data_IF_519777698755
#
_entry.id   IF_519777698755
#
_cell.length_a   1.000
_cell.length_b   1.000
_cell.length_c   1.000
_cell.angle_alpha   90.00
_cell.angle_beta   90.00
_cell.angle_gamma   90.00
#
_symmetry.space_group_name_H-M   'P 1'
#
loop_
_entity.id
_entity.type
_entity.pdbx_description
1 polymer ?
#
# COMPACT_ATOMS: atom_id res chain seq x y z
N UNK A 1 0.95 22.13 -11.92
CA UNK A 1 -0.39 22.13 -13.31
C UNK A 1 -1.76 21.73 -12.46
N UNK A 2 -2.98 22.58 -12.97
CA UNK A 2 -4.27 21.75 -12.73
C UNK A 2 -4.21 20.77 -13.39
N UNK A 3 -3.79 20.29 -14.85
CA UNK A 3 -4.32 19.07 -15.47
C UNK A 3 -4.01 17.82 -14.81
N UNK A 4 -1.98 18.12 -14.23
CA UNK A 4 -1.64 16.95 -13.16
C UNK A 4 -2.76 16.68 -12.36
N UNK A 5 -3.10 17.65 -11.02
CA UNK A 5 -3.68 16.86 -10.09
C UNK A 5 -5.02 16.80 -10.82
N UNK A 6 -6.22 17.51 -11.22
CA UNK A 6 -7.15 17.07 -12.10
C UNK A 6 -6.85 15.58 -11.98
N UNK A 7 -5.66 15.24 -13.11
CA UNK A 7 -6.14 13.89 -13.68
C UNK A 7 -5.42 12.70 -12.23
N UNK A 8 -4.66 13.32 -10.88
CA UNK A 8 -4.69 12.50 -9.91
C UNK A 8 -5.76 12.35 -8.71
N UNK A 9 -6.69 13.58 -8.51
CA UNK A 9 -7.93 13.35 -8.25
C UNK A 9 -8.79 12.73 -8.77
N UNK A 10 -9.10 12.58 -10.39
CA UNK A 10 -9.93 11.79 -10.74
C UNK A 10 -9.46 10.32 -10.68
N UNK A 11 -7.81 9.77 -10.52
CA UNK A 11 -7.61 8.40 -10.74
C UNK A 11 -8.14 8.07 -9.17
N UNK A 12 -7.94 8.77 -8.69
CA UNK A 12 -8.08 8.46 -6.46
C UNK A 12 -9.26 8.59 -6.51
N UNK A 13 -10.49 9.05 -6.87
CA UNK A 13 -12.23 8.93 -7.09
C UNK A 13 -12.54 8.19 -7.81
N UNK A 14 -11.64 7.55 -8.98
CA UNK A 14 -12.24 6.33 -9.61
C UNK A 14 -11.88 4.88 -8.51
N UNK A 15 -10.80 4.91 -8.13
CA UNK A 15 -9.83 3.81 -7.72
C UNK A 15 -9.84 3.71 -6.36
N UNK A 16 -10.21 4.54 -5.62
CA UNK A 16 -9.91 4.53 -4.02
C UNK A 16 -10.42 3.44 -3.11
N UNK A 17 -11.81 3.20 -4.19
CA UNK A 17 -12.85 1.82 -3.18
C UNK A 17 -12.20 0.58 -3.48
N UNK A 18 -11.49 0.68 -4.41
CA UNK A 18 -10.84 -0.85 -5.49
C UNK A 18 -9.76 -0.75 -4.40
N UNK A 19 -9.01 0.37 -4.40
CA UNK A 19 -7.99 0.34 -3.47
C UNK A 19 -7.44 0.09 -1.73
N UNK A 20 -8.85 0.30 -1.53
CA UNK A 20 -9.08 0.17 -0.14
C UNK A 20 -9.36 -1.18 0.49
N UNK A 21 -10.17 -1.70 -0.43
CA UNK A 21 -10.75 -3.10 -0.43
C UNK A 21 -11.26 -3.49 -1.56
N UNK A 22 -11.02 -4.47 -2.64
CA UNK A 22 -11.38 -4.84 -3.89
C UNK A 22 -12.95 -6.45 -3.32
N UNK A 23 -13.94 -5.57 -3.31
CA UNK A 23 -15.03 -6.07 -2.24
C UNK A 23 -15.06 -7.67 -3.53
N UNK A 24 -14.65 -6.88 -5.24
CA UNK A 24 -15.57 -8.24 -6.34
C UNK A 24 -14.57 -8.92 -6.37
N UNK A 25 -13.26 -9.04 -5.83
CA UNK A 25 -12.36 -10.06 -5.78
C UNK A 25 -12.10 -10.98 -3.97
N UNK A 26 -12.28 -9.70 -3.00
CA UNK A 26 -11.87 -10.68 -1.99
C UNK A 26 -13.13 -10.73 -1.27
N UNK A 27 -13.47 -11.33 -1.92
CA UNK A 27 -14.96 -12.70 -1.37
C UNK A 27 -13.86 -13.74 -0.12
N UNK A 28 -15.40 -14.04 0.67
CA UNK A 28 -15.01 -14.75 2.28
C UNK A 28 -14.38 -16.33 1.08
N UNK A 29 -15.26 -16.65 0.22
CA UNK A 29 -14.30 -18.04 -0.46
C UNK A 29 -13.46 -17.90 -1.08
N UNK A 30 -12.55 -16.39 -2.00
CA UNK A 30 -11.34 -15.96 -2.34
C UNK A 30 -10.54 -16.46 -0.82
N UNK A 31 -10.77 -15.60 0.02
CA UNK A 31 -9.72 -15.16 1.37
C UNK A 31 -9.35 -16.70 2.10
N UNK A 32 -10.69 -17.48 2.15
CA UNK A 32 -10.19 -18.48 2.54
C UNK A 32 -9.58 -19.54 1.69
N UNK A 33 -9.67 -19.51 0.51
CA UNK A 33 -8.85 -19.96 -1.31
C UNK A 33 -7.37 -19.71 -0.56
N UNK A 34 -6.88 -19.15 -0.21
CA UNK A 34 -5.37 -17.73 0.09
C UNK A 34 -5.25 -18.16 1.30
N UNK A 35 -5.57 -18.52 1.91
CA UNK A 35 -5.33 -19.28 3.20
C UNK A 35 -5.10 -20.76 3.30
N UNK A 36 -5.79 -21.12 2.92
CA UNK A 36 -5.38 -22.64 2.58
C UNK A 36 -4.07 -22.83 1.34
N UNK A 37 -4.06 -21.69 0.74
CA UNK A 37 -2.90 -22.09 -0.20
C UNK A 37 -1.79 -21.42 0.32
N UNK A 38 -1.99 -20.97 1.31
CA UNK A 38 -0.43 -20.41 2.39
C UNK A 38 -0.27 -21.70 3.18
N UNK A 39 -1.51 -22.64 4.01
CA UNK A 39 -0.92 -23.33 4.53
C UNK A 39 -0.19 -24.37 3.53
N UNK A 40 -0.78 -24.76 2.65
CA UNK A 40 -0.33 -25.84 1.78
C UNK A 40 1.01 -26.18 1.62
N UNK A 41 1.75 -24.48 1.11
CA UNK A 41 3.31 -24.66 1.32
C UNK A 41 3.52 -24.45 2.54
N UNK A 42 3.18 -24.74 3.88
CA UNK A 42 3.90 -25.06 5.22
C UNK A 42 3.93 -23.48 6.06
N UNK A 43 2.98 -22.36 5.34
CA UNK A 43 2.82 -21.21 6.06
C UNK A 43 1.82 -21.43 6.59
N UNK A 44 1.52 -20.06 7.38
CA UNK A 44 1.15 -20.34 8.70
C UNK A 44 -0.57 -20.50 8.32
N UNK A 45 -1.55 -20.76 9.47
CA UNK A 45 -2.69 -20.90 9.96
C UNK A 45 -3.98 -20.15 9.94
N UNK A 46 -4.58 -19.95 9.03
CA UNK A 46 -5.57 -19.03 9.01
C UNK A 46 -5.30 -17.35 8.19
N UNK A 47 -3.41 -16.99 8.06
CA UNK A 47 -3.06 -15.84 6.79
C UNK A 47 -3.86 -16.10 5.73
N UNK A 48 -4.38 -14.81 5.50
CA UNK A 48 -4.82 -14.89 3.56
C UNK A 48 -4.10 -13.95 2.66
N UNK A 49 -2.89 -13.31 3.53
CA UNK A 49 -2.46 -12.01 3.15
C UNK A 49 -1.39 -11.61 3.87
N UNK A 50 -0.21 -10.65 3.28
CA UNK A 50 0.79 -10.28 3.69
C UNK A 50 0.90 -8.37 3.80
N UNK A 51 0.65 -8.25 4.80
CA UNK A 51 1.24 -6.48 5.23
C UNK A 51 2.41 -6.48 4.79
N UNK A 52 2.62 -4.97 3.76
CA UNK A 52 4.31 -5.02 3.57
C UNK A 52 3.92 -2.95 3.67
N UNK A 53 5.33 -2.77 4.24
CA UNK A 53 5.41 -1.53 3.75
C UNK A 53 6.71 -0.83 2.56
N UNK A 54 5.80 -0.38 1.67
CA UNK A 54 6.82 0.26 0.48
C UNK A 54 7.53 1.67 0.78
N UNK A 55 8.70 2.23 0.84
CA UNK A 55 9.00 3.29 0.63
C UNK A 55 9.30 3.74 -0.88
N UNK A 56 8.89 4.91 -1.36
CA UNK A 56 8.83 5.47 -2.63
C UNK A 56 9.94 6.87 -2.77
N UNK A 57 10.70 6.48 -3.35
CA UNK A 57 11.14 7.44 -3.33
C UNK A 57 10.96 8.77 -4.43
N UNK A 58 11.16 10.12 -3.73
CA UNK A 58 10.40 11.33 -4.87
C UNK A 58 11.95 11.98 -5.21
N UNK A 59 11.48 12.85 -5.69
CA UNK A 59 12.45 14.37 -6.35
C UNK A 59 12.28 15.43 -4.95
N UNK A 60 13.21 16.02 -4.23
CA UNK A 60 13.15 16.91 -3.31
C UNK A 60 12.07 17.93 -3.46
N UNK A 61 11.20 17.58 -2.79
CA UNK A 61 9.95 18.96 -2.87
C UNK A 61 10.46 20.26 -2.62
N UNK A 62 9.98 21.51 -3.33
CA UNK A 62 10.32 22.71 -3.19
C UNK A 62 9.79 22.98 -1.64
N UNK A 63 8.94 22.37 -0.94
CA UNK A 63 7.84 22.84 0.44
C UNK A 63 8.22 21.60 1.00
N UNK A 64 7.85 21.92 2.65
CA UNK A 64 7.73 20.46 3.22
C UNK A 64 8.51 19.22 3.65
N UNK A 65 10.38 19.87 2.77
CA UNK A 65 11.17 18.97 2.43
C UNK A 65 11.63 17.79 3.31
N UNK A 66 11.15 18.43 4.83
CA UNK A 66 11.52 17.60 5.93
C UNK A 66 10.76 16.55 6.49
N UNK A 67 9.18 16.90 5.72
CA UNK A 67 8.46 15.28 5.99
C UNK A 67 8.80 14.48 4.96
N UNK A 68 9.34 14.99 3.81
CA UNK A 68 9.18 13.54 2.96
C UNK A 68 10.64 13.09 3.42
N UNK A 69 11.88 13.81 3.68
CA UNK A 69 13.46 13.20 3.87
C UNK A 69 12.96 11.92 4.74
N UNK A 70 13.77 10.97 4.50
CA UNK A 70 13.95 9.97 5.46
C UNK A 70 15.37 9.80 5.77
N UNK A 71 15.85 9.57 7.21
CA UNK A 71 17.24 9.12 7.35
C UNK A 71 17.32 7.98 7.27
N UNK A 72 16.91 6.51 7.21
CA UNK A 72 17.03 5.61 6.72
C UNK A 72 17.60 5.37 5.58
N UNK A 73 16.85 5.81 4.48
CA UNK A 73 17.64 5.83 3.15
C UNK A 73 18.18 6.70 2.35
N UNK A 74 18.05 8.02 2.95
CA UNK A 74 18.51 9.35 3.00
C UNK A 74 18.09 10.05 1.90
N UNK A 75 16.69 9.41 1.21
CA UNK A 75 16.49 10.29 0.43
C UNK A 75 14.71 10.81 0.59
N UNK A 76 14.40 11.77 -0.42
CA UNK A 76 13.05 12.04 -0.18
C UNK A 76 12.02 10.98 -0.50
N UNK A 77 10.90 10.25 0.59
CA UNK A 77 9.96 9.85 -0.25
C UNK A 77 8.96 9.53 0.80
N UNK A 78 8.11 8.88 -0.25
CA UNK A 78 6.19 9.15 0.43
C UNK A 78 6.64 7.14 0.88
N UNK A 79 5.50 7.16 1.90
CA UNK A 79 5.57 5.61 2.34
C UNK A 79 3.33 4.91 2.13
N UNK A 80 4.03 3.97 1.60
CA UNK A 80 2.63 3.07 1.23
C UNK A 80 2.76 1.88 2.02
N UNK A 81 1.38 1.41 2.32
CA UNK A 81 1.62 -0.33 3.02
C UNK A 81 0.12 -0.68 2.41
N UNK A 82 0.72 -2.21 1.85
CA UNK A 82 -0.06 -3.12 1.10
C UNK A 82 -0.17 -3.76 1.69
N UNK A 83 -1.49 -4.57 1.19
CA UNK A 83 -1.75 -5.89 1.67
C UNK A 83 -1.24 -6.79 0.74
N UNK A 84 -0.85 -7.66 0.17
CA UNK A 84 -0.10 -8.76 -1.26
C UNK A 84 -1.05 -9.97 -0.72
N UNK A 85 -1.84 -10.39 -1.59
CA UNK A 85 -2.49 -11.87 -1.46
C UNK A 85 -1.58 -12.69 -2.49
N UNK A 86 -2.11 -13.95 -2.27
CA UNK A 86 -1.13 -15.08 -2.48
C UNK A 86 -1.26 -15.53 -4.83
N UNK A 87 -2.16 -14.51 -4.68
CA UNK A 87 -2.13 -14.37 -6.64
C UNK A 87 -1.08 -12.88 -6.87
N UNK A 88 -0.60 -12.55 -5.84
CA UNK A 88 0.59 -11.46 -6.47
C UNK A 88 -0.21 -10.08 -6.59
N UNK A 89 -1.35 -10.02 -6.26
CA UNK A 89 -2.07 -9.02 -5.82
C UNK A 89 -2.25 -7.61 -5.16
N UNK A 90 -2.34 -6.68 -5.06
CA UNK A 90 -2.79 -5.63 -3.83
C UNK A 90 -4.05 -6.01 -3.50
N UNK A 91 -4.44 -6.11 -2.38
CA UNK A 91 -5.74 -6.27 -2.20
C UNK A 91 -6.00 -4.87 -1.03
N UNK A 92 -5.10 -4.20 -0.58
CA UNK A 92 -5.55 -3.15 0.13
C UNK A 92 -3.65 -2.32 0.25
N UNK A 93 -4.37 -0.71 -0.23
CA UNK A 93 -3.32 -0.32 -0.43
C UNK A 93 -3.39 1.16 0.66
N UNK A 94 -2.78 1.14 1.75
CA UNK A 94 -2.95 2.60 2.75
C UNK A 94 -1.70 3.70 2.28
N UNK A 95 -1.96 4.79 2.56
CA UNK A 95 -1.25 5.79 2.52
C UNK A 95 -1.85 6.95 1.19
N UNK A 96 -1.26 7.60 0.63
CA UNK A 96 0.21 8.21 0.73
C UNK A 96 0.85 8.52 2.50
N UNK A 97 1.44 8.39 3.15
CA UNK A 97 2.19 8.49 4.09
C UNK A 97 3.33 9.29 4.05
N UNK A 98 4.02 10.21 5.16
CA UNK A 98 5.45 11.00 4.84
C UNK A 98 6.53 10.05 5.41
N UNK A 99 7.71 9.95 4.07
CA UNK A 99 8.55 9.01 4.14
C UNK A 99 9.19 8.80 5.76
N UNK A 100 9.02 9.73 6.57
CA UNK A 100 9.51 10.25 8.01
C UNK A 100 9.19 9.25 8.99
N UNK A 101 8.42 8.82 8.79
CA UNK A 101 7.41 8.31 9.71
C UNK A 101 7.45 6.65 10.10
N UNK A 102 7.92 6.47 10.82
CA UNK A 102 8.03 4.67 11.48
C UNK A 102 6.97 4.07 11.14
N UNK A 103 7.80 2.82 10.50
CA UNK A 103 6.62 1.88 10.02
C UNK A 103 5.63 1.43 11.25
N UNK A 104 5.58 2.03 12.90
CA UNK A 104 4.55 1.36 13.31
C UNK A 104 3.19 2.51 13.13
N UNK A 105 3.54 3.78 13.07
CA UNK A 105 2.65 4.92 12.56
C UNK A 105 1.86 4.38 11.15
N UNK A 106 1.87 3.32 10.69
CA UNK A 106 1.06 3.55 9.07
C UNK A 106 0.62 1.91 9.34
N UNK A 107 0.46 1.25 10.45
CA UNK A 107 -0.08 0.00 11.13
C UNK A 107 -1.15 0.44 11.67
#
# INVERSE_FOLDING_TARGET
SIVFNSVISFLYNRFKNILHWDRRRLTLNMIKLYAQAIEGIGGPVNIWGFVDGTLRSICQPEREQHQFYTGYKQCHAIKFQGITTPDGLIASLGGPFEGKLSDWMVW
#
